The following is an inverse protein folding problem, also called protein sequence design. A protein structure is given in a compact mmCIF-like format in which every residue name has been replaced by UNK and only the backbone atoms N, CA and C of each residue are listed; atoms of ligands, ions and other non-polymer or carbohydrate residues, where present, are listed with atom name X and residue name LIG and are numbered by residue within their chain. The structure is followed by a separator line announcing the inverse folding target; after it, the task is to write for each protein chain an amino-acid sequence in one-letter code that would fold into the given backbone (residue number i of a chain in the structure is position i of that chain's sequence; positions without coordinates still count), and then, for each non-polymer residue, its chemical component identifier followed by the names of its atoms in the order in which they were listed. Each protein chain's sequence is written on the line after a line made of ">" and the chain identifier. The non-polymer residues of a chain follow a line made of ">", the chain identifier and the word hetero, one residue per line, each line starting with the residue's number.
data_IF_992843948261
#
_entry.id   IF_992843948261
#
_cell.length_a   1.000
_cell.length_b   1.000
_cell.length_c   1.000
_cell.angle_alpha   90.00
_cell.angle_beta   90.00
_cell.angle_gamma   90.00
#
_symmetry.space_group_name_H-M   'P 1'
#
loop_
_entity.id
_entity.type
_entity.pdbx_description
1 polymer ?
#
# COMPACT_ATOMS: atom_id res chain seq x y z
N UNK A 1 -37.21 -13.49 10.48
CA UNK A 1 -35.86 -13.13 10.25
C UNK A 1 -35.68 -13.01 8.33
N UNK A 2 -34.93 -11.62 8.20
CA UNK A 2 -34.80 -10.68 6.65
C UNK A 2 -34.07 -11.73 6.39
N UNK A 3 -34.29 -12.25 4.70
CA UNK A 3 -33.61 -12.34 3.69
C UNK A 3 -32.92 -11.78 2.96
N UNK A 4 -31.55 -11.62 3.02
CA UNK A 4 -31.17 -10.52 1.78
C UNK A 4 -29.65 -11.13 0.53
N UNK A 5 -30.19 -10.82 -0.40
CA UNK A 5 -29.37 -11.75 -1.86
C UNK A 5 -28.12 -10.95 -1.61
N UNK A 6 -26.91 -11.83 -1.83
CA UNK A 6 -25.47 -11.45 -1.83
C UNK A 6 -25.08 -12.05 -3.62
N UNK A 7 -24.36 -11.58 -4.49
CA UNK A 7 -24.15 -11.68 -5.52
C UNK A 7 -22.80 -12.26 -5.13
N UNK A 8 -22.38 -14.00 -5.85
CA UNK A 8 -21.78 -14.47 -5.65
C UNK A 8 -21.42 -15.19 -6.83
N UNK A 9 -20.06 -14.80 -7.20
CA UNK A 9 -19.29 -16.28 -8.27
C UNK A 9 -20.69 -15.78 -9.69
N UNK A 10 -21.49 -14.75 -9.97
CA UNK A 10 -22.27 -14.59 -10.98
C UNK A 10 -23.76 -14.97 -10.80
N UNK A 11 -23.68 -15.47 -9.73
CA UNK A 11 -25.40 -16.27 -9.17
C UNK A 11 -25.85 -15.14 -8.19
N UNK A 12 -27.30 -14.99 -7.51
CA UNK A 12 -28.21 -14.36 -6.72
C UNK A 12 -27.91 -15.56 -5.47
N UNK A 13 -27.10 -15.60 -4.00
CA UNK A 13 -27.79 -16.34 -3.25
C UNK A 13 -28.72 -15.45 -2.11
N UNK A 14 -29.49 -16.04 -1.98
CA UNK A 14 -30.61 -15.51 -0.67
C UNK A 14 -29.85 -16.19 0.48
N UNK A 15 -29.13 -15.55 1.35
CA UNK A 15 -28.73 -15.52 2.46
C UNK A 15 -29.40 -15.26 3.64
N UNK A 16 -29.24 -15.45 4.86
CA UNK A 16 -29.28 -14.73 5.73
C UNK A 16 -28.91 -13.04 6.31
N UNK A 17 -29.62 -12.32 6.34
CA UNK A 17 -28.67 -10.95 7.12
C UNK A 17 -27.50 -11.22 7.35
N UNK A 18 -27.08 -11.76 8.47
CA UNK A 18 -26.12 -12.05 9.27
C UNK A 18 -24.98 -12.38 8.47
N UNK A 19 -24.97 -13.25 7.53
CA UNK A 19 -24.53 -13.82 6.22
C UNK A 19 -24.03 -12.52 5.28
N UNK A 20 -25.05 -11.79 5.03
CA UNK A 20 -24.82 -10.71 4.19
C UNK A 20 -23.98 -9.50 4.35
N UNK A 21 -23.91 -9.48 6.16
CA UNK A 21 -23.11 -8.13 6.59
C UNK A 21 -21.99 -8.75 6.75
N UNK A 22 -21.72 -9.91 7.18
CA UNK A 22 -20.29 -10.25 7.12
C UNK A 22 -19.64 -10.73 5.79
N UNK A 23 -20.26 -11.20 4.62
CA UNK A 23 -19.56 -10.85 3.23
C UNK A 23 -19.38 -9.57 2.91
N UNK A 24 -20.05 -8.50 3.07
CA UNK A 24 -19.74 -7.12 2.59
C UNK A 24 -18.60 -6.75 4.11
N UNK A 25 -18.86 -6.78 4.96
CA UNK A 25 -17.56 -6.79 5.82
C UNK A 25 -16.05 -7.04 5.73
N UNK A 26 -16.05 -8.43 4.89
CA UNK A 26 -14.65 -8.79 4.48
C UNK A 26 -14.47 -8.44 3.21
N UNK A 27 -15.33 -8.28 2.50
CA UNK A 27 -14.74 -7.83 1.29
C UNK A 27 -13.98 -6.15 1.33
N UNK A 28 -15.27 -5.35 2.67
CA UNK A 28 -13.79 -3.70 2.71
C UNK A 28 -12.71 -4.21 3.50
N UNK A 29 -12.38 -5.13 3.74
CA UNK A 29 -11.16 -5.66 5.12
C UNK A 29 -9.91 -5.71 3.76
N UNK A 30 -10.51 -6.84 3.18
CA UNK A 30 -9.73 -6.91 1.92
C UNK A 30 -9.35 -5.84 0.83
N UNK A 31 -10.03 -4.79 1.02
CA UNK A 31 -9.72 -3.86 -0.01
C UNK A 31 -8.92 -3.11 0.73
N UNK A 32 -9.40 -2.81 2.16
CA UNK A 32 -8.55 -2.16 2.99
C UNK A 32 -7.33 -2.63 3.42
N UNK A 33 -7.15 -3.92 2.87
CA UNK A 33 -5.49 -4.30 3.42
C UNK A 33 -4.38 -4.62 2.02
N UNK A 34 -5.42 -4.34 0.97
CA UNK A 34 -4.84 -4.55 -0.38
C UNK A 34 -4.35 -3.29 -0.64
N UNK A 35 -5.19 -1.85 -0.41
CA UNK A 35 -5.11 -0.84 -0.25
C UNK A 35 -3.25 0.04 0.79
N UNK A 36 -3.82 -0.21 1.83
CA UNK A 36 -2.64 -0.12 2.04
C UNK A 36 -0.97 -1.07 1.79
N UNK A 37 -0.95 -2.16 1.73
CA UNK A 37 -0.17 -3.00 0.81
C UNK A 37 0.23 -2.25 -0.92
N UNK A 38 -0.64 -1.72 -0.96
CA UNK A 38 -0.51 -1.13 -2.09
C UNK A 38 0.32 0.59 -2.41
N UNK A 39 -0.18 1.29 -1.30
CA UNK A 39 0.59 2.20 -1.03
C UNK A 39 1.78 2.19 -0.69
N UNK A 40 2.27 1.25 0.44
CA UNK A 40 3.16 0.54 0.93
C UNK A 40 4.23 0.28 -0.29
N UNK A 41 4.12 -0.10 -1.19
CA UNK A 41 5.08 -0.77 -2.79
C UNK A 41 5.01 0.67 -3.13
N UNK A 42 3.96 1.12 -3.37
CA UNK A 42 4.36 3.15 -4.15
C UNK A 42 5.21 3.66 -3.50
N UNK A 43 5.24 3.82 -2.18
CA UNK A 43 5.84 4.74 -1.24
C UNK A 43 7.53 4.06 -1.40
N UNK A 44 7.29 2.32 -0.92
CA UNK A 44 8.73 2.10 -0.89
C UNK A 44 9.42 1.91 -2.52
N UNK A 45 9.04 2.10 -3.51
CA UNK A 45 9.25 2.33 -4.74
C UNK A 45 9.69 3.29 -5.51
N UNK A 46 9.07 4.51 -4.60
CA UNK A 46 9.14 6.10 -5.00
C UNK A 46 10.73 6.25 -4.35
N UNK A 47 10.40 5.87 -2.43
CA UNK A 47 11.82 5.73 -2.41
C UNK A 47 13.37 5.12 -2.75
N UNK A 48 13.03 3.68 -3.33
CA UNK A 48 14.16 3.12 -3.80
C UNK A 48 14.16 3.84 -5.32
N UNK A 49 13.79 4.05 -6.44
CA UNK A 49 13.80 5.32 -7.23
C UNK A 49 14.60 6.21 -6.72
N UNK A 50 14.13 7.67 -5.83
CA UNK A 50 15.24 8.23 -5.38
C UNK A 50 16.04 8.35 -5.20
N UNK A 51 16.83 6.94 -4.01
CA UNK A 51 17.91 6.27 -3.42
C UNK A 51 18.61 6.25 -4.98
N UNK A 52 18.46 5.33 -5.64
CA UNK A 52 18.91 5.36 -6.98
C UNK A 52 19.32 6.57 -7.85
N UNK A 53 18.76 7.16 -7.79
CA UNK A 53 18.98 8.50 -8.93
C UNK A 53 19.41 10.02 -8.18
N UNK A 54 19.65 9.71 -6.90
CA UNK A 54 20.71 10.87 -6.26
C UNK A 54 22.10 10.17 -6.00
N UNK A 55 22.65 10.04 -7.16
CA UNK A 55 23.79 10.20 -7.45
C UNK A 55 24.63 11.59 -6.92
N UNK A 56 24.67 12.36 -5.38
CA UNK A 56 24.94 13.19 -4.80
C UNK A 56 26.57 12.53 -4.74
N UNK A 57 27.54 13.64 -5.24
CA UNK A 57 28.87 13.06 -5.09
C UNK A 57 29.42 13.33 -3.53
N UNK A 58 29.06 12.50 -2.67
CA UNK A 58 29.78 12.49 -1.14
C UNK A 58 30.93 13.14 -1.31
N UNK A 59 30.39 14.17 -0.70
CA UNK A 59 32.10 15.55 -0.69
C UNK A 59 32.95 13.89 0.54
N UNK A 60 33.64 13.81 -0.40
CA UNK A 60 34.58 13.01 0.03
C UNK A 60 35.34 14.15 1.36
N UNK A 61 35.78 13.98 2.56
CA UNK A 61 36.05 14.51 3.28
C UNK A 61 38.17 14.86 3.11
N UNK A 62 38.12 14.15 2.18
CA UNK A 62 39.68 15.10 1.70
C UNK A 62 39.23 16.38 1.25
N UNK A 63 38.13 16.69 0.82
CA UNK A 63 37.94 18.23 0.31
C UNK A 63 37.59 19.07 1.38
N UNK A 64 37.29 18.92 2.55
CA UNK A 64 37.29 19.95 3.75
C UNK A 64 38.43 20.06 4.48
N UNK A 65 39.64 19.16 4.52
CA UNK A 65 40.89 19.50 4.97
C UNK A 65 41.73 20.68 3.69
N UNK A 66 41.02 20.78 2.57
CA UNK A 66 41.63 21.64 1.88
C UNK A 66 41.43 23.14 2.02
N UNK A 67 40.16 23.09 2.04
CA UNK A 67 39.38 24.32 2.47
C UNK A 67 39.81 24.69 3.82
N UNK A 68 40.79 24.37 4.52
CA UNK A 68 40.78 24.64 5.80
C UNK A 68 42.36 25.36 5.99
N UNK A 69 42.83 24.47 4.49
CA UNK A 69 44.34 24.80 4.06
C UNK A 69 45.08 26.15 3.52
N UNK A 70 43.86 27.03 2.84
CA UNK A 70 43.92 27.70 1.81
C UNK A 70 43.06 29.08 2.68
#
# INVERSE_FOLDING_TARGET
>A
MSKQTIHVNGEDKVVREDTAKAYRGTIWALISVGAFILIGAIIFGAFFLKASTDNKPNEQPSQMDQRRQQ
#
